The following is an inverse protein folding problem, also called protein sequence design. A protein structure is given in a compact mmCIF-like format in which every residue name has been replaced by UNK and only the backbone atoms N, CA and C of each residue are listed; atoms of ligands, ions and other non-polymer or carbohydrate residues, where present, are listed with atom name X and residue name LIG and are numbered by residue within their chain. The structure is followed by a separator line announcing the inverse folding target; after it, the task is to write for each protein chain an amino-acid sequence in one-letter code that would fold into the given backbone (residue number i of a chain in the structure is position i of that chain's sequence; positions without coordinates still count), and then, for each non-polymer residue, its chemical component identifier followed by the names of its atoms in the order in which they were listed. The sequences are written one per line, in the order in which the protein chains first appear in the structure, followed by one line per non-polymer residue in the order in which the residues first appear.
data_IF_250984895940
#
_entry.id   IF_250984895940
#
_cell.length_a   1.000
_cell.length_b   1.000
_cell.length_c   1.000
_cell.angle_alpha   90.00
_cell.angle_beta   90.00
_cell.angle_gamma   90.00
#
_symmetry.space_group_name_H-M   'P 1'
#
loop_
_entity.id
_entity.type
_entity.pdbx_description
1 polymer ?
#
# COMPACT_ATOMS: atom_id res chain seq x y z
N UNK A 1 -1.44 -0.76 5.11
CA UNK A 1 -1.37 -0.34 6.82
C UNK A 1 -1.36 1.17 6.51
N UNK A 2 -1.40 1.51 7.92
CA UNK A 2 -0.89 3.16 8.26
C UNK A 2 0.07 4.10 7.47
N UNK A 3 1.11 3.29 7.54
CA UNK A 3 2.52 3.77 7.07
C UNK A 3 2.04 4.53 5.28
N UNK A 4 2.10 3.10 5.24
CA UNK A 4 1.21 3.52 3.40
C UNK A 4 0.41 4.16 3.07
N UNK A 5 -0.41 4.42 3.87
CA UNK A 5 -2.06 5.13 3.73
C UNK A 5 -1.63 6.90 3.81
N UNK A 6 -1.23 7.16 5.29
CA UNK A 6 -1.22 8.18 5.89
C UNK A 6 0.27 9.23 5.86
N UNK A 7 1.07 8.05 5.88
CA UNK A 7 2.36 8.61 6.22
C UNK A 7 3.25 8.77 5.14
N UNK A 8 3.20 7.67 3.23
CA UNK A 8 3.84 7.96 2.62
C UNK A 8 4.31 9.40 1.82
N UNK A 9 3.55 10.61 2.28
CA UNK A 9 4.08 11.64 1.30
C UNK A 9 5.03 12.23 2.32
N UNK A 10 4.94 11.95 3.64
CA UNK A 10 5.57 12.65 4.73
C UNK A 10 7.47 12.49 4.46
N UNK A 11 8.17 13.14 4.04
CA UNK A 11 9.71 13.07 4.15
C UNK A 11 10.83 12.60 5.13
N UNK A 12 11.31 11.72 4.99
CA UNK A 12 11.61 11.40 5.79
C UNK A 12 12.59 11.66 6.45
N UNK A 13 13.58 12.69 5.75
CA UNK A 13 14.57 13.32 6.44
C UNK A 13 13.91 15.18 6.78
N UNK A 14 12.24 15.10 7.14
CA UNK A 14 11.77 16.17 7.77
C UNK A 14 12.10 16.41 9.38
N UNK A 15 12.70 17.24 9.70
CA UNK A 15 13.14 17.89 10.63
C UNK A 15 12.18 18.00 11.67
N UNK A 16 10.80 18.05 11.31
CA UNK A 16 9.50 18.26 12.03
C UNK A 16 8.48 17.12 11.14
N UNK A 17 8.19 16.27 11.10
CA UNK A 17 7.14 15.50 10.82
C UNK A 17 5.21 15.17 11.57
N UNK A 18 4.92 16.09 10.63
CA UNK A 18 3.00 16.56 11.24
C UNK A 18 2.29 15.38 10.35
N UNK A 19 1.15 15.02 10.51
CA UNK A 19 -0.29 14.79 9.60
C UNK A 19 -1.35 15.65 10.36
N UNK A 20 -2.41 16.46 9.93
CA UNK A 20 -3.40 17.08 10.22
C UNK A 20 -4.15 15.89 10.48
N UNK A 21 -5.07 16.09 11.39
CA UNK A 21 -6.07 15.16 11.92
C UNK A 21 -7.09 14.96 11.02
N UNK A 22 -7.48 16.10 10.14
CA UNK A 22 -8.38 15.97 8.68
C UNK A 22 -7.93 15.17 7.69
N UNK A 23 -6.74 15.03 8.06
CA UNK A 23 -6.17 13.86 6.75
C UNK A 23 -6.96 12.30 6.99
N UNK A 24 -6.50 11.80 8.41
CA UNK A 24 -6.64 11.02 8.89
C UNK A 24 -8.55 10.72 8.73
N UNK A 25 -9.54 11.89 9.03
CA UNK A 25 -10.60 11.61 9.31
C UNK A 25 -11.20 11.57 7.75
N UNK A 26 -10.02 11.82 6.80
CA UNK A 26 -11.28 12.09 5.23
C UNK A 26 -10.77 10.96 4.80
N UNK A 27 -10.09 9.63 5.48
CA UNK A 27 -9.89 8.26 5.21
C UNK A 27 -10.99 7.16 6.11
N UNK A 28 -11.09 6.02 5.63
CA UNK A 28 -11.69 5.02 6.13
C UNK A 28 -10.31 3.62 5.49
N UNK A 29 -10.43 3.14 6.72
CA UNK A 29 -9.57 1.88 7.17
C UNK A 29 -10.29 0.78 7.23
N UNK A 30 -10.30 -0.04 5.92
CA UNK A 30 -10.86 -1.48 5.62
C UNK A 30 -9.78 -2.37 5.34
N UNK A 31 -10.20 -3.51 6.41
CA UNK A 31 -9.50 -4.76 6.41
C UNK A 31 -10.61 -6.16 5.34
N UNK A 32 -9.47 -6.46 4.82
CA UNK A 32 -10.30 -7.31 3.52
C UNK A 32 -9.95 -8.77 3.80
N UNK A 33 -10.73 -9.85 3.47
CA UNK A 33 -10.48 -10.81 3.57
C UNK A 33 -10.79 -11.69 2.02
N UNK A 34 -9.65 -11.96 1.45
CA UNK A 34 -9.96 -12.76 0.13
C UNK A 34 -10.30 -13.99 0.34
N UNK A 35 -11.46 -13.88 -0.40
CA UNK A 35 -12.61 -15.78 -0.44
C UNK A 35 -11.76 -16.93 -1.22
N UNK A 36 -10.63 -16.59 -2.37
CA UNK A 36 -10.47 -17.46 -2.62
C UNK A 36 -8.74 -16.79 -2.95
N UNK A 37 -7.96 -17.96 -2.93
CA UNK A 37 -6.67 -17.79 -3.63
C UNK A 37 -6.49 -17.17 -4.88
N UNK A 38 -6.00 -15.80 -4.78
CA UNK A 38 -5.26 -14.79 -5.93
C UNK A 38 -4.31 -15.29 -6.64
N UNK A 39 -4.26 -15.34 -7.62
CA UNK A 39 -2.36 -15.55 -8.41
C UNK A 39 -1.61 -14.14 -8.44
N UNK A 40 -0.31 -13.38 -7.98
CA UNK A 40 0.05 -12.27 -7.94
C UNK A 40 1.69 -12.18 -8.16
N UNK A 41 1.43 -11.44 -9.20
CA UNK A 41 3.07 -10.83 -9.69
C UNK A 41 3.74 -10.96 -8.68
N UNK A 42 5.02 -11.45 -8.13
CA UNK A 42 5.80 -11.27 -7.14
C UNK A 42 6.93 -9.89 -7.75
N UNK A 43 6.98 -8.97 -7.08
CA UNK A 43 7.81 -7.58 -7.57
C UNK A 43 8.70 -7.99 -5.93
N UNK A 44 9.56 -8.86 -5.79
CA UNK A 44 10.36 -9.14 -4.87
C UNK A 44 11.25 -9.81 -5.16
N UNK A 45 12.89 -9.99 -4.60
CA UNK A 45 13.51 -10.81 -4.26
C UNK A 45 13.34 -11.98 -4.05
N UNK A 46 13.98 -12.79 -4.98
CA UNK A 46 14.62 -13.50 -5.52
C UNK A 46 13.95 -13.11 -7.22
N UNK A 47 12.15 -12.73 -7.48
CA UNK A 47 11.49 -12.72 -8.83
C UNK A 47 12.17 -11.67 -9.39
N UNK A 48 12.18 -10.68 -9.11
CA UNK A 48 13.06 -9.05 -9.69
C UNK A 48 14.22 -9.43 -10.16
N UNK A 49 15.38 -10.15 -9.06
CA UNK A 49 16.75 -10.54 -9.90
C UNK A 49 16.49 -11.67 -11.50
N UNK A 50 15.62 -12.54 -11.28
CA UNK A 50 15.47 -13.69 -12.23
C UNK A 50 15.22 -12.76 -13.38
N UNK A 51 14.02 -11.13 -13.15
CA UNK A 51 13.70 -10.64 -13.90
C UNK A 51 15.17 -9.53 -14.68
N UNK A 52 16.03 -9.30 -13.81
CA UNK A 52 17.02 -8.32 -13.94
C UNK A 52 16.55 -6.73 -14.30
N UNK A 53 15.65 -6.67 -13.13
CA UNK A 53 14.50 -5.29 -12.59
C UNK A 53 15.15 -4.74 -11.58
N UNK A 54 15.33 -3.82 -10.94
CA UNK A 54 15.61 -3.50 -9.31
C UNK A 54 14.52 -3.11 -8.50
N UNK A 55 14.72 -3.52 -8.10
CA UNK A 55 13.14 -3.26 -7.05
C UNK A 55 13.28 -1.64 -6.78
N UNK A 56 13.53 -0.43 -7.50
CA UNK A 56 13.37 0.86 -7.54
C UNK A 56 12.08 0.96 -7.94
N UNK A 57 11.97 0.10 -9.11
CA UNK A 57 10.35 0.06 -10.04
C UNK A 57 9.36 0.34 -8.83
N UNK A 58 9.38 -0.13 -7.45
CA UNK A 58 7.76 -0.34 -6.57
C UNK A 58 8.37 0.85 -5.59
N UNK A 59 9.90 1.09 -5.45
CA UNK A 59 10.32 1.91 -3.93
C UNK A 59 10.69 3.40 -4.51
N UNK A 60 9.97 3.93 -5.60
CA UNK A 60 10.31 5.26 -6.45
C UNK A 60 9.77 5.79 -5.65
N UNK A 61 9.53 7.50 -5.90
CA UNK A 61 8.84 8.57 -5.08
C UNK A 61 7.85 8.64 -6.32
N UNK A 62 6.84 9.62 -5.46
CA UNK A 62 5.74 9.54 -7.20
C UNK A 62 5.99 10.08 -8.51
N UNK A 63 6.91 10.39 -8.78
CA UNK A 63 7.43 10.71 -10.41
C UNK A 63 7.52 10.01 -11.24
N UNK A 64 8.30 8.41 -10.04
CA UNK A 64 8.41 7.53 -10.81
C UNK A 64 7.10 6.19 -10.82
N UNK A 65 6.12 6.47 -9.96
CA UNK A 65 5.06 5.62 -10.55
C UNK A 65 4.50 5.28 -11.99
N UNK A 66 4.66 6.95 -12.77
CA UNK A 66 4.75 6.27 -14.26
C UNK A 66 5.15 4.87 -14.75
N UNK A 67 6.74 5.00 -14.55
CA UNK A 67 7.30 3.54 -14.66
C UNK A 67 6.66 2.58 -13.87
N UNK A 68 6.32 2.21 -13.04
CA UNK A 68 5.65 1.49 -12.09
C UNK A 68 4.05 0.69 -12.55
N UNK A 69 3.08 1.84 -13.54
CA UNK A 69 2.38 2.15 -14.03
C UNK A 69 2.58 1.30 -14.91
N UNK A 70 3.49 1.63 -15.84
CA UNK A 70 3.59 0.78 -17.12
C UNK A 70 4.19 -0.42 -17.21
N UNK A 71 4.88 -0.93 -15.89
CA UNK A 71 4.91 -2.07 -15.33
C UNK A 71 3.99 -3.36 -15.20
N UNK A 72 2.87 -2.55 -14.39
CA UNK A 72 2.12 -3.38 -13.96
C UNK A 72 1.19 -3.44 -15.42
N UNK A 73 1.09 -2.40 -16.18
CA UNK A 73 0.41 -2.87 -17.85
C UNK A 73 0.57 -3.98 -17.98
N UNK A 74 2.52 -3.69 -18.39
CA UNK A 74 3.07 -5.01 -19.24
C UNK A 74 2.18 -6.15 -18.24
N UNK A 75 2.63 -6.65 -17.60
CA UNK A 75 2.49 -7.12 -16.63
C UNK A 75 1.12 -8.41 -17.13
N UNK A 76 -0.17 -6.97 -16.59
CA UNK A 76 -1.54 -7.81 -17.03
C UNK A 76 -1.52 -7.86 -19.04
N UNK A 77 -1.05 -6.88 -19.51
CA UNK A 77 -1.16 -7.29 -21.05
C UNK A 77 -0.71 -9.15 -21.36
N UNK A 78 0.54 -9.01 -20.88
CA UNK A 78 1.41 -10.20 -21.38
C UNK A 78 1.01 -11.48 -20.19
N UNK A 79 0.16 -11.86 -19.26
CA UNK A 79 0.12 -12.79 -18.42
C UNK A 79 -1.50 -12.85 -18.10
N UNK A 80 -2.70 -13.14 -19.15
CA UNK A 80 -3.90 -13.46 -18.12
C UNK A 80 -4.45 -13.92 -17.80
N UNK A 81 -3.53 -14.50 -16.69
CA UNK A 81 -4.28 -15.80 -15.23
C UNK A 81 -3.21 -14.71 -14.02
N UNK A 82 -2.78 -13.45 -14.40
CA UNK A 82 -2.02 -12.90 -13.13
C UNK A 82 -3.25 -12.00 -12.75
N UNK A 83 -3.79 -12.01 -11.49
CA UNK A 83 -5.09 -10.99 -10.96
C UNK A 83 -4.35 -9.83 -10.11
N UNK A 84 -3.45 -9.53 -10.42
CA UNK A 84 -2.24 -8.35 -9.06
C UNK A 84 -0.82 -8.55 -8.74
N UNK A 85 -0.34 -8.07 -8.08
CA UNK A 85 1.75 -7.20 -8.18
C UNK A 85 1.59 -7.10 -6.70
N UNK A 86 2.39 -7.44 -6.17
CA UNK A 86 2.63 -7.83 -4.50
C UNK A 86 3.86 -7.52 -4.30
N UNK A 87 4.49 -6.44 -3.67
CA UNK A 87 5.07 -6.24 -3.14
C UNK A 87 6.01 -5.87 -1.56
N UNK A 88 7.28 -5.25 -1.42
CA UNK A 88 7.16 -5.00 -0.12
C UNK A 88 7.34 -3.38 0.25
N UNK A 89 6.25 -2.97 1.13
CA UNK A 89 5.58 -1.86 1.57
C UNK A 89 7.34 -1.03 2.06
N UNK A 90 7.29 0.04 0.93
CA UNK A 90 8.38 0.88 1.67
C UNK A 90 8.87 1.81 2.51
N UNK A 91 7.64 1.67 2.80
CA UNK A 91 7.62 2.65 4.28
C UNK A 91 7.62 1.66 5.50
N UNK A 92 6.97 0.74 4.91
CA UNK A 92 6.37 -0.40 6.61
C UNK A 92 7.10 -2.08 5.97
N UNK A 93 8.55 -2.10 5.88
CA UNK A 93 9.05 -3.47 6.04
C UNK A 93 9.05 -4.42 7.17
N UNK A 94 8.30 -5.35 7.31
CA UNK A 94 8.16 -6.58 6.11
C UNK A 94 6.95 -6.67 5.64
N UNK A 95 6.05 -5.99 5.46
CA UNK A 95 4.53 -5.76 5.62
C UNK A 95 4.40 -5.70 3.77
N UNK A 96 3.66 -6.27 3.27
CA UNK A 96 3.12 -6.29 1.61
C UNK A 96 2.42 -4.79 1.26
N UNK A 97 2.45 -4.48 0.42
CA UNK A 97 1.48 -3.97 -0.65
C UNK A 97 0.81 -4.42 -2.20
N UNK A 98 0.01 -4.62 -2.23
CA UNK A 98 -1.19 -5.17 -2.97
C UNK A 98 -1.25 -4.02 -4.17
N UNK A 99 -1.45 -4.74 -5.03
CA UNK A 99 -2.03 -4.40 -6.23
C UNK A 99 -2.94 -5.24 -7.15
N UNK A 100 -4.41 -5.04 -7.05
CA UNK A 100 -5.37 -6.19 -7.98
C UNK A 100 -5.64 -5.21 -9.33
N UNK A 101 -5.81 -5.90 -10.14
CA UNK A 101 -6.07 -5.94 -11.85
C UNK A 101 -7.33 -5.84 -11.68
N UNK A 102 -8.31 -4.21 -12.06
CA UNK A 102 -9.79 -4.85 -12.46
C UNK A 102 -10.08 -5.45 -14.06
N UNK A 103 -10.96 -6.37 -13.51
CA UNK A 103 -11.88 -6.92 -14.28
C UNK A 103 -10.90 -8.46 -14.17
N UNK A 104 -10.11 -8.94 -13.42
CA UNK A 104 -9.99 -9.90 -12.92
C UNK A 104 -9.89 -10.36 -11.35
N UNK A 105 -10.08 -9.37 -10.90
CA UNK A 105 -10.24 -9.49 -8.79
C UNK A 105 -11.41 -8.82 -8.87
N UNK A 106 -12.70 -9.36 -8.40
CA UNK A 106 -14.11 -8.66 -8.21
C UNK A 106 -14.20 -8.48 -6.83
N UNK A 107 -15.19 -7.85 -6.32
CA UNK A 107 -15.68 -7.34 -5.02
C UNK A 107 -16.39 -8.70 -4.67
N UNK A 108 -17.03 -9.74 -5.36
CA UNK A 108 -17.77 -11.16 -4.89
C UNK A 108 -15.93 -11.89 -4.47
N UNK A 109 -14.38 -11.81 -5.23
CA UNK A 109 -13.46 -11.95 -4.54
C UNK A 109 -13.11 -11.56 -3.32
N UNK A 110 -13.84 -10.52 -2.80
CA UNK A 110 -13.08 -9.46 -1.46
C UNK A 110 -14.07 -9.87 -0.52
N UNK A 111 -14.08 -9.71 1.16
CA UNK A 111 -14.93 -9.28 1.98
C UNK A 111 -14.39 -8.73 2.68
N UNK A 112 -14.95 -7.52 3.14
CA UNK A 112 -14.68 -6.30 3.87
C UNK A 112 -14.97 -7.17 5.27
N UNK A 113 -14.08 -7.43 6.46
CA UNK A 113 -13.71 -7.91 7.55
C UNK A 113 -14.42 -7.55 8.89
N UNK A 114 -13.92 -6.23 8.24
CA UNK A 114 -13.65 -4.48 9.20
C UNK A 114 -13.77 -3.25 8.54
N UNK A 115 -14.69 -2.24 8.68
CA UNK A 115 -14.83 -1.02 8.49
C UNK A 115 -14.26 0.08 9.71
N UNK A 116 -13.55 0.85 9.31
CA UNK A 116 -13.24 2.07 10.32
C UNK A 116 -13.37 3.36 9.94
N UNK A 117 -13.86 4.32 9.94
CA UNK A 117 -14.16 5.18 9.50
C UNK A 117 -13.19 6.68 10.28
N UNK A 118 -12.64 7.56 9.79
CA UNK A 118 -11.32 8.30 10.17
C UNK A 118 -11.80 9.05 11.43
N UNK A 119 -12.64 8.89 11.60
CA UNK A 119 -13.23 9.75 12.99
C UNK A 119 -13.48 8.33 14.53
N UNK A 120 -13.17 6.69 13.76
CA UNK A 120 -13.22 6.11 14.92
C UNK A 120 -12.29 6.24 15.48
N UNK A 121 -12.59 5.98 16.90
CA UNK A 121 -11.85 6.50 17.87
C UNK A 121 -10.64 5.00 18.47
N UNK A 122 -10.99 4.09 17.76
CA UNK A 122 -9.66 3.04 17.75
C UNK A 122 -8.74 3.31 16.77
N UNK A 123 -9.69 3.70 15.28
CA UNK A 123 -8.51 3.79 14.20
C UNK A 123 -7.55 5.05 14.50
N UNK A 124 -8.17 5.97 15.32
CA UNK A 124 -7.16 7.08 15.76
C UNK A 124 -6.11 6.41 16.54
N UNK A 125 -6.71 5.73 17.36
CA UNK A 125 -5.26 5.10 18.73
C UNK A 125 -4.59 4.72 17.65
N UNK A 126 -5.05 4.03 16.56
CA UNK A 126 -3.62 3.15 16.06
C UNK A 126 -2.89 4.21 14.99
N UNK A 127 -3.49 4.93 14.59
CA UNK A 127 -2.97 6.09 14.21
C UNK A 127 -1.67 6.71 14.97
N UNK A 128 -2.00 7.50 15.93
CA UNK A 128 -1.28 7.84 16.77
C UNK A 128 -0.22 6.74 17.65
N UNK A 129 -0.47 5.54 17.65
CA UNK A 129 0.14 4.54 17.94
C UNK A 129 1.81 4.26 17.33
N UNK A 130 1.26 4.20 15.77
CA UNK A 130 2.03 4.10 14.49
C UNK A 130 2.64 5.64 14.35
N UNK A 131 2.16 6.88 14.40
CA UNK A 131 2.48 7.59 14.51
C UNK A 131 3.73 7.76 15.43
N UNK A 132 3.83 7.50 16.64
CA UNK A 132 4.69 7.78 17.86
C UNK A 132 6.02 6.73 17.15
N UNK A 133 5.50 5.38 16.49
CA UNK A 133 6.65 4.40 16.20
C UNK A 133 7.46 5.13 15.20
N UNK A 134 6.97 5.88 14.73
CA UNK A 134 7.49 6.35 12.87
C UNK A 134 7.95 8.20 13.51
N UNK A 135 7.82 9.02 14.41
CA UNK A 135 8.52 10.04 14.64
C UNK A 135 6.77 11.16 14.25
N UNK A 136 6.11 10.98 13.88
CA UNK A 136 5.17 11.37 13.18
C UNK A 136 3.54 11.62 14.43
N UNK A 137 3.82 13.04 14.43
CA UNK A 137 3.01 14.34 15.20
C UNK A 137 1.76 14.23 14.41
N UNK A 138 0.73 13.80 15.07
CA UNK A 138 -0.89 13.98 14.85
C UNK A 138 -1.55 15.76 14.95
N UNK A 139 -1.51 16.86 14.34
CA UNK A 139 -1.99 17.61 14.79
C UNK A 139 -3.44 17.89 14.40
N UNK A 140 -4.33 18.40 15.53
CA UNK A 140 -5.56 18.98 15.43
C UNK A 140 -5.78 19.58 13.65
#
# INVERSE_FOLDING_TARGET
TILEMLFHDIPLEARRKTLPRSSVEARQHTVLQLRRDLRLASLRAPALLKWRVASALVWGPPKQYVTTARWAKAIHDQFEDVEGLIWTSRRCDPDSAVLFFGGRTTEADLQAVSARDGTDASFLRDVRDAGEQAGVVITE
#
